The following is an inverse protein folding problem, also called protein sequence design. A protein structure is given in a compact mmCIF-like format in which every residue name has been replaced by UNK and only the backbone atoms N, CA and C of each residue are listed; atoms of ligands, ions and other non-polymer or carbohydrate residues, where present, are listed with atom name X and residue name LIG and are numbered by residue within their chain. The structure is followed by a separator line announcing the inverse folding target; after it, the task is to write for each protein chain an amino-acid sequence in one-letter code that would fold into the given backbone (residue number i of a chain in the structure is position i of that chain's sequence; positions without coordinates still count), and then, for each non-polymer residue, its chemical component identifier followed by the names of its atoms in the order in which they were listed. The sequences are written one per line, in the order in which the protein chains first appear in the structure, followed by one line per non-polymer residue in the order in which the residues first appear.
data_IF_108582418009
#
_entry.id   IF_108582418009
#
_cell.length_a   1.000
_cell.length_b   1.000
_cell.length_c   1.000
_cell.angle_alpha   90.00
_cell.angle_beta   90.00
_cell.angle_gamma   90.00
#
_symmetry.space_group_name_H-M   'P 1'
#
loop_
_entity.id
_entity.type
_entity.pdbx_description
1 polymer ?
#
# COMPACT_ATOMS: atom_id res chain seq x y z
N UNK A 1 15.52 18.64 8.14
CA UNK A 1 14.03 18.88 8.50
C UNK A 1 13.49 18.29 10.11
N UNK A 2 12.95 18.54 11.03
CA UNK A 2 12.56 18.14 12.23
C UNK A 2 11.58 16.68 11.32
N UNK A 3 12.73 15.51 12.10
CA UNK A 3 11.76 14.14 11.71
C UNK A 3 10.52 13.80 12.81
N UNK A 4 8.92 14.14 12.29
CA UNK A 4 8.51 13.99 13.32
C UNK A 4 8.34 11.94 12.98
N UNK A 5 8.48 11.50 14.40
CA UNK A 5 8.16 9.91 13.75
C UNK A 5 6.79 10.08 14.74
N UNK A 6 5.89 9.21 14.42
CA UNK A 6 4.51 8.74 14.62
C UNK A 6 4.51 7.56 14.59
N UNK A 7 3.79 6.24 15.43
CA UNK A 7 3.14 5.19 15.27
C UNK A 7 1.62 5.26 15.86
N UNK A 8 0.91 4.73 14.50
CA UNK A 8 -0.54 4.77 14.79
C UNK A 8 -0.49 3.25 14.94
N UNK A 9 -1.25 2.71 16.23
CA UNK A 9 -1.70 1.69 16.34
C UNK A 9 -3.05 1.56 15.65
N UNK A 10 -3.09 1.37 14.74
CA UNK A 10 -4.28 1.09 13.98
C UNK A 10 -4.65 -0.45 14.36
N UNK A 11 -4.85 -0.62 15.46
CA UNK A 11 -6.20 -1.77 15.77
C UNK A 11 -6.97 -2.44 15.33
N UNK A 12 -6.88 -3.28 14.56
CA UNK A 12 -7.50 -4.44 13.93
C UNK A 12 -8.22 -5.32 15.24
N UNK A 13 -9.43 -5.10 15.27
CA UNK A 13 -10.31 -5.84 16.45
C UNK A 13 -9.74 -6.97 16.66
N UNK A 14 -9.70 -7.98 15.33
CA UNK A 14 -9.44 -9.18 15.45
C UNK A 14 -8.25 -9.46 14.35
N UNK A 15 -7.28 -10.50 14.27
CA UNK A 15 -6.37 -10.73 13.43
C UNK A 15 -7.41 -11.56 12.23
N UNK A 16 -8.23 -11.57 12.15
CA UNK A 16 -9.51 -12.22 10.84
C UNK A 16 -10.84 -11.25 10.62
N UNK A 17 -10.59 -9.93 10.96
CA UNK A 17 -11.25 -9.17 10.69
C UNK A 17 -10.40 -8.67 9.01
N UNK A 18 -11.64 -9.38 7.96
CA UNK A 18 -11.71 -8.65 6.57
C UNK A 18 -12.74 -7.72 6.21
N UNK A 19 -13.23 -7.09 7.13
CA UNK A 19 -14.36 -5.65 6.36
C UNK A 19 -14.08 -4.45 7.25
N UNK A 20 -13.37 -4.33 7.97
CA UNK A 20 -12.86 -3.26 8.58
C UNK A 20 -12.03 -2.11 7.44
N UNK A 21 -12.69 -1.23 7.12
CA UNK A 21 -11.70 -0.20 5.87
C UNK A 21 -10.85 0.39 6.63
N UNK A 22 -9.58 1.05 6.78
CA UNK A 22 -8.97 1.48 7.44
C UNK A 22 -8.11 2.42 5.62
N UNK A 23 -8.55 2.55 4.84
CA UNK A 23 -7.89 3.58 3.78
C UNK A 23 -8.12 5.10 4.74
N UNK A 24 -8.92 5.87 4.80
CA UNK A 24 -9.12 7.22 5.23
C UNK A 24 -8.12 7.33 6.44
N UNK A 25 -8.34 6.47 7.92
CA UNK A 25 -7.63 6.54 8.80
C UNK A 25 -5.79 6.87 8.31
N UNK A 26 -5.69 5.57 7.59
CA UNK A 26 -3.91 5.54 6.79
C UNK A 26 -3.78 6.90 6.36
N UNK A 27 -4.48 7.04 5.18
CA UNK A 27 -4.39 8.52 4.64
C UNK A 27 -4.12 9.67 5.45
N UNK A 28 -4.82 9.72 6.13
CA UNK A 28 -4.73 10.79 7.01
C UNK A 28 -3.07 10.82 7.90
N UNK A 29 -3.03 9.76 8.72
CA UNK A 29 -1.35 9.45 8.88
C UNK A 29 -0.52 10.00 7.96
N UNK A 30 -0.27 9.47 6.92
CA UNK A 30 0.25 9.59 5.66
C UNK A 30 0.25 11.36 5.26
N UNK A 31 -0.40 11.98 5.63
CA UNK A 31 -0.83 13.26 5.44
C UNK A 31 -0.34 14.10 6.82
N UNK A 32 0.09 13.42 8.22
CA UNK A 32 0.67 13.82 8.92
C UNK A 32 2.46 13.60 8.94
N UNK A 33 2.33 12.48 9.00
CA UNK A 33 3.96 11.91 9.44
C UNK A 33 4.59 12.12 8.38
N UNK A 34 5.88 11.64 9.12
CA UNK A 34 7.04 11.27 7.46
C UNK A 34 7.31 10.09 7.47
N UNK A 35 7.71 9.17 9.22
CA UNK A 35 7.38 8.31 8.95
C UNK A 35 6.65 7.34 10.04
N UNK A 36 5.11 6.84 8.72
CA UNK A 36 4.49 5.65 9.61
C UNK A 36 4.92 4.01 9.89
N UNK A 37 4.60 4.04 10.64
CA UNK A 37 4.99 2.75 11.03
C UNK A 37 3.62 1.78 11.53
N UNK A 38 3.70 0.75 10.63
CA UNK A 38 2.35 -0.29 10.47
C UNK A 38 2.66 -1.69 11.43
N UNK A 39 2.38 -1.71 12.57
CA UNK A 39 2.46 -3.11 13.37
C UNK A 39 1.43 -3.94 13.43
N UNK A 40 0.24 -3.79 12.70
CA UNK A 40 -0.90 -4.84 13.20
C UNK A 40 -1.19 -4.90 11.44
N UNK A 41 -2.54 -5.33 11.66
CA UNK A 41 -2.59 -5.96 10.18
C UNK A 41 -3.85 -4.26 9.90
N UNK A 42 -3.78 -3.92 8.54
CA UNK A 42 -4.88 -3.23 8.19
C UNK A 42 -5.17 -3.85 6.32
N UNK A 43 -6.52 -3.25 6.68
CA UNK A 43 -7.35 -3.90 5.64
C UNK A 43 -7.46 -2.42 4.71
N UNK A 44 -7.54 -2.42 3.42
CA UNK A 44 -8.01 -1.05 2.56
C UNK A 44 -8.86 -1.44 1.50
N UNK A 45 -9.70 -0.97 1.36
CA UNK A 45 -11.21 -1.04 0.49
C UNK A 45 -10.75 0.45 -0.59
N UNK A 46 -9.35 1.24 -0.85
CA UNK A 46 -9.05 1.47 -1.84
C UNK A 46 -7.29 2.20 -1.63
N UNK A 47 -7.25 3.19 -2.62
CA UNK A 47 -5.44 3.40 -2.34
C UNK A 47 -5.56 3.79 -1.61
N UNK A 48 -3.81 3.97 -0.57
CA UNK A 48 -3.18 5.31 -0.37
C UNK A 48 -2.04 5.89 -0.81
N UNK A 49 -2.08 7.13 -0.96
CA UNK A 49 -0.71 7.74 -1.47
C UNK A 49 0.22 8.18 -0.41
N UNK A 50 1.47 8.12 -0.88
CA UNK A 50 2.22 9.37 -0.17
C UNK A 50 1.99 10.87 -0.37
N UNK A 51 2.08 11.80 0.72
CA UNK A 51 1.84 12.92 0.47
C UNK A 51 2.55 13.76 0.27
N UNK A 52 4.22 13.70 0.62
CA UNK A 52 5.27 14.41 0.32
C UNK A 52 6.29 12.90 0.22
N UNK A 53 7.49 14.08 -0.65
CA UNK A 53 9.07 13.66 -0.53
C UNK A 53 9.36 13.17 0.35
N UNK A 54 10.34 11.90 0.00
CA UNK A 54 11.09 10.85 1.37
C UNK A 54 10.36 10.39 2.12
N UNK A 55 9.01 10.78 1.87
CA UNK A 55 8.13 9.66 3.40
C UNK A 55 8.20 8.35 3.58
N UNK A 56 8.59 7.55 4.52
CA UNK A 56 8.46 6.25 5.04
C UNK A 56 7.68 5.43 5.18
N UNK A 57 7.12 4.48 4.65
CA UNK A 57 6.04 3.71 5.20
C UNK A 57 6.73 2.39 5.65
N UNK A 58 6.73 1.64 6.97
CA UNK A 58 7.71 0.42 7.84
C UNK A 58 6.76 -0.60 7.82
N UNK A 59 6.66 -1.59 7.76
CA UNK A 59 6.15 -2.60 8.62
C UNK A 59 6.66 -3.43 9.63
N UNK A 60 6.09 -3.84 10.63
CA UNK A 60 7.00 -4.28 11.48
C UNK A 60 6.61 -6.03 11.41
N UNK A 61 6.93 -7.01 12.23
CA UNK A 61 6.77 -8.51 11.80
C UNK A 61 5.46 -8.71 12.09
N UNK A 62 4.92 -8.17 12.41
CA UNK A 62 3.38 -8.02 13.14
C UNK A 62 2.17 -7.74 12.33
N UNK A 63 2.86 -6.75 11.64
CA UNK A 63 1.82 -5.79 10.69
C UNK A 63 1.85 -6.29 9.33
N UNK A 64 0.63 -5.81 8.43
CA UNK A 64 0.49 -6.70 6.73
C UNK A 64 -1.04 -5.64 6.10
N UNK A 65 -0.54 -5.41 4.97
CA UNK A 65 -1.14 -4.54 4.70
C UNK A 65 -2.23 -5.84 3.57
N UNK A 66 -3.44 -5.66 3.31
CA UNK A 66 -4.60 -6.59 3.04
C UNK A 66 -5.59 -5.27 2.03
N UNK A 67 -5.59 -5.93 0.73
CA UNK A 67 -6.45 -5.42 0.07
C UNK A 67 -8.22 -6.09 0.42
N UNK A 68 -9.36 -5.39 0.62
CA UNK A 68 -10.54 -5.46 1.05
C UNK A 68 -11.03 -5.03 -0.34
N UNK A 69 -12.50 -5.64 -0.13
CA UNK A 69 -13.78 -4.89 -0.92
C UNK A 69 -13.46 -4.64 -2.60
N UNK A 70 -14.66 -4.33 -3.10
CA UNK A 70 -14.75 -4.59 -4.85
C UNK A 70 -13.88 -3.36 -5.87
N UNK A 71 -13.57 -2.64 -5.13
CA UNK A 71 -12.54 -1.26 -5.60
C UNK A 71 -11.46 -1.72 -5.61
N UNK A 72 -11.11 -2.71 -5.02
CA UNK A 72 -9.19 -3.15 -5.16
C UNK A 72 -9.09 -4.38 -6.12
N UNK A 73 -10.73 -4.61 -6.69
CA UNK A 73 -9.68 -5.15 -8.03
C UNK A 73 -9.58 -4.62 -9.32
N UNK A 74 -9.14 -3.16 -8.94
CA UNK A 74 -8.59 -2.60 -10.15
C UNK A 74 -7.87 -0.97 -9.60
N UNK A 75 -7.12 -1.45 -8.85
CA UNK A 75 -6.42 -0.59 -7.79
C UNK A 75 -4.94 -1.42 -7.09
N UNK A 76 -4.29 -0.54 -7.06
CA UNK A 76 -2.85 -0.98 -5.99
C UNK A 76 -3.23 -0.47 -4.95
N UNK A 77 -2.59 -1.10 -3.62
CA UNK A 77 -3.09 -0.76 -2.59
C UNK A 77 -2.43 0.69 -2.09
N UNK A 78 -1.15 0.84 -2.86
CA UNK A 78 0.07 1.37 -2.04
C UNK A 78 0.66 2.36 -3.28
N UNK A 79 0.31 3.24 -3.27
CA UNK A 79 0.68 4.64 -4.23
C UNK A 79 1.97 5.36 -4.06
N UNK A 80 2.97 5.15 -4.47
CA UNK A 80 4.34 6.36 -4.23
C UNK A 80 4.59 7.40 -5.07
N UNK A 81 3.70 8.19 -4.80
CA UNK A 81 3.26 9.49 -5.69
C UNK A 81 5.03 10.62 -5.57
N UNK A 82 5.40 10.49 -4.77
CA UNK A 82 6.62 11.54 -4.70
C UNK A 82 7.99 10.62 -4.27
N UNK A 83 8.98 11.45 -5.18
CA UNK A 83 10.50 11.15 -4.95
C UNK A 83 10.91 10.60 -3.90
N UNK A 84 11.77 9.74 -3.51
CA UNK A 84 13.00 9.21 -2.11
C UNK A 84 11.56 8.01 -1.66
N UNK A 85 11.03 8.37 -1.65
CA UNK A 85 9.43 7.87 -0.77
C UNK A 85 9.86 6.04 -0.67
N UNK A 86 9.79 5.53 0.69
CA UNK A 86 10.67 4.07 0.90
C UNK A 86 9.26 3.46 1.28
N UNK A 87 9.39 2.03 1.13
CA UNK A 87 8.36 1.07 1.49
C UNK A 87 9.49 0.31 2.11
N UNK A 88 9.33 -0.07 3.68
CA UNK A 88 10.66 -1.19 4.30
C UNK A 88 9.70 -2.19 4.86
N UNK A 89 10.42 -3.15 5.30
CA UNK A 89 9.56 -4.45 5.43
C UNK A 89 8.27 -4.88 4.96
N UNK A 90 7.58 -4.50 4.41
CA UNK A 90 6.17 -4.73 4.46
C UNK A 90 5.61 -6.19 3.84
N UNK A 91 5.14 -6.34 4.99
CA UNK A 91 4.25 -7.59 4.57
C UNK A 91 2.37 -7.36 4.23
N UNK A 92 2.35 -8.61 2.78
CA UNK A 92 0.82 -7.89 1.91
C UNK A 92 0.40 -9.24 1.93
N UNK A 93 -0.98 -9.69 1.81
CA UNK A 93 -1.17 -10.71 1.41
C UNK A 93 -2.42 -10.01 0.72
N UNK A 94 -3.35 -11.05 -0.22
CA UNK A 94 -4.65 -10.62 -0.60
C UNK A 94 -5.62 -12.44 -0.21
N UNK A 95 -6.41 -12.19 0.49
CA UNK A 95 -6.92 -13.26 1.29
C UNK A 95 -8.19 -13.43 0.00
N UNK A 96 -8.88 -12.52 -0.31
CA UNK A 96 -9.90 -12.98 -1.55
C UNK A 96 -9.36 -13.79 -2.37
N UNK A 97 -8.09 -13.99 -2.91
CA UNK A 97 -7.65 -14.80 -3.89
C UNK A 97 -8.00 -16.26 -3.68
N UNK A 98 -7.31 -16.44 -2.45
CA UNK A 98 -7.42 -17.25 -1.93
C UNK A 98 -8.92 -17.64 -1.66
N UNK A 99 -9.59 -16.78 -1.93
CA UNK A 99 -11.51 -17.53 -1.77
C UNK A 99 -11.85 -17.66 -2.85
N UNK A 100 -11.48 -16.84 -4.15
CA UNK A 100 -11.86 -17.17 -5.44
C UNK A 100 -11.64 -18.06 -5.97
N UNK A 101 -10.43 -18.65 -5.46
CA UNK A 101 -10.30 -20.10 -5.88
C UNK A 101 -11.35 -21.27 -5.49
N UNK A 102 -11.88 -21.02 -4.22
CA UNK A 102 -12.64 -21.89 -3.55
C UNK A 102 -14.23 -21.57 -4.32
N UNK A 103 -14.74 -20.86 -4.60
CA UNK A 103 -15.95 -20.34 -5.56
C UNK A 103 -15.67 -20.03 -6.88
N UNK A 104 -15.87 -21.32 -8.21
CA UNK A 104 -15.52 -20.93 -9.31
C UNK A 104 -16.23 -19.73 -9.89
N UNK A 105 -16.48 -18.92 -9.82
CA UNK A 105 -17.95 -18.28 -10.13
C UNK A 105 -17.48 -16.54 -9.64
N UNK A 106 -17.15 -16.24 -9.07
CA UNK A 106 -16.27 -14.67 -8.31
C UNK A 106 -15.12 -14.50 -8.69
N UNK A 107 -14.67 -13.61 -9.63
CA UNK A 107 -13.11 -13.15 -10.04
C UNK A 107 -12.67 -12.19 -8.76
N UNK A 108 -11.72 -13.17 -7.80
CA UNK A 108 -11.28 -12.75 -6.91
C UNK A 108 -10.39 -11.32 -7.31
N UNK A 109 -10.22 -10.01 -7.02
CA UNK A 109 -9.60 -8.68 -7.53
C UNK A 109 -8.25 -9.64 -7.41
N UNK A 110 -7.96 -9.43 -8.62
CA UNK A 110 -6.22 -8.79 -8.86
C UNK A 110 -6.30 -7.16 -9.00
N UNK A 111 -5.63 -6.73 -7.88
CA UNK A 111 -3.72 -6.39 -8.37
C UNK A 111 -3.18 -5.71 -7.16
N UNK A 112 -2.04 -5.69 -7.70
CA UNK A 112 -0.88 -6.06 -6.66
C UNK A 112 -0.42 -4.97 -5.46
N UNK A 113 0.65 -4.63 -4.96
CA UNK A 113 0.72 -4.15 -3.39
C UNK A 113 1.20 -2.66 -3.94
N UNK A 114 1.92 -2.91 -4.77
CA UNK A 114 3.26 -1.19 -4.86
C UNK A 114 2.64 -0.68 -6.23
N UNK A 115 2.34 0.55 -6.52
CA UNK A 115 2.66 1.29 -7.36
C UNK A 115 3.93 2.34 -7.33
N UNK A 116 5.08 2.44 -8.38
CA UNK A 116 5.67 3.41 -8.37
C UNK A 116 5.42 4.56 -9.21
N UNK A 117 4.90 5.97 -8.81
CA UNK A 117 4.56 6.75 -10.12
C UNK A 117 5.79 7.35 -9.96
N UNK A 118 6.53 8.03 -9.26
CA UNK A 118 7.78 8.60 -8.38
C UNK A 118 9.27 7.90 -9.05
N UNK A 119 10.50 9.09 -9.46
CA UNK A 119 11.87 8.76 -8.98
C UNK A 119 12.35 8.39 -7.95
N UNK A 120 13.37 7.30 -7.97
CA UNK A 120 14.06 7.32 -6.83
C UNK A 120 13.33 6.45 -5.80
N UNK A 121 12.22 6.36 -5.35
CA UNK A 121 11.80 5.35 -4.88
C UNK A 121 12.42 3.79 -4.22
N UNK A 122 12.31 3.56 -2.80
CA UNK A 122 12.90 2.13 -2.67
C UNK A 122 11.93 1.39 -1.99
N UNK A 123 12.04 0.17 -2.25
CA UNK A 123 11.21 -1.03 -1.74
C UNK A 123 11.67 -1.85 -1.26
N UNK A 124 11.75 -2.12 -0.08
CA UNK A 124 13.22 -3.38 1.15
C UNK A 124 12.70 -3.89 1.67
N UNK A 125 12.95 -5.31 2.19
CA UNK A 125 12.47 -6.17 2.94
C UNK A 125 11.15 -6.59 2.80
N UNK A 126 10.34 -6.79 1.65
CA UNK A 126 8.99 -6.69 1.16
C UNK A 126 8.73 -7.90 1.08
N UNK A 127 7.41 -8.71 1.52
CA UNK A 127 7.08 -10.03 1.18
C UNK A 127 5.81 -9.94 0.91
N UNK A 128 5.71 -10.26 0.09
CA UNK A 128 4.10 -10.40 -1.10
C UNK A 128 3.72 -11.97 -1.38
N UNK A 129 2.35 -11.73 -0.58
CA UNK A 129 2.06 -13.33 -0.76
C UNK A 129 0.79 -13.39 -1.83
N UNK A 130 -0.17 -14.24 -2.66
CA UNK A 130 -0.96 -14.06 -3.21
C UNK A 130 -1.61 -13.69 -3.73
N UNK A 131 -0.58 -12.10 -4.30
CA UNK A 131 -0.74 -11.21 -5.22
C UNK A 131 -0.80 -11.49 -6.50
N UNK A 132 -1.19 -10.69 -7.66
CA UNK A 132 -0.45 -10.95 -8.66
C UNK A 132 0.33 -10.02 -9.48
N UNK A 133 0.45 -8.87 -9.15
CA UNK A 133 1.19 -7.91 -9.35
C UNK A 133 1.69 -7.94 -8.01
N UNK A 134 3.18 -7.91 -7.53
CA UNK A 134 3.63 -7.84 -6.49
C UNK A 134 3.83 -6.03 -6.54
N UNK A 135 4.52 -5.50 -7.70
CA UNK A 135 5.04 -4.42 -7.47
C UNK A 135 4.89 -3.66 -9.32
N UNK A 136 4.21 -2.42 -9.50
CA UNK A 136 4.48 -1.98 -10.78
C UNK A 136 4.89 -0.76 -10.93
N UNK A 137 6.17 -0.38 -11.88
CA UNK A 137 6.67 0.89 -11.75
C UNK A 137 6.24 1.76 -13.23
N UNK A 138 5.51 2.73 -13.13
CA UNK A 138 5.05 3.20 -14.14
C UNK A 138 6.20 4.28 -14.30
N UNK A 139 6.93 4.87 -15.17
CA UNK A 139 7.73 5.89 -15.35
C UNK A 139 6.91 6.82 -16.35
N UNK A 140 6.44 8.06 -16.04
CA UNK A 140 5.70 8.83 -16.15
C UNK A 140 6.49 9.71 -17.03
N UNK A 141 6.50 9.62 -18.27
CA UNK A 141 7.70 10.50 -19.12
C UNK A 141 7.09 11.41 -19.26
N UNK A 142 6.83 13.05 -18.11
CA UNK A 142 6.50 14.17 -18.69
C UNK A 142 7.21 14.43 -20.30
N UNK A 143 6.39 14.21 -21.22
CA UNK A 143 7.23 15.10 -22.61
C UNK A 143 7.34 16.48 -22.56
N UNK A 144 8.13 17.58 -22.27
CA UNK A 144 8.26 18.50 -22.79
C UNK A 144 7.99 18.64 -23.89
N UNK A 145 6.56 18.86 -24.57
CA UNK A 145 7.27 19.22 -25.63
C UNK A 145 7.69 20.67 -25.65
N UNK A 146 9.57 20.56 -26.18
CA UNK A 146 9.93 21.81 -26.69
C UNK A 146 9.49 21.78 -27.83
N UNK A 147 8.52 22.88 -27.79
CA UNK A 147 8.52 23.15 -30.04
C UNK A 147 9.47 24.33 -29.48
N UNK A 148 10.69 24.21 -30.58
CA UNK A 148 11.19 25.48 -31.26
C UNK A 148 10.54 25.91 -32.29
#
# INVERSE_FOLDING_TARGET
MPVSTSSLNIRVTTTTDYKTDNTKALQALLQQATHVIIDTVINLDDQIKTAFEGQVIEVTKTGEIRPIGEKMKTHLMIVLKHSNCKILNLHSSNPQLLQSNLVSNKGGGRQGTIDIQAGFCLIQGCTMMNQVNAVIAVRTIASMAHVF
#
